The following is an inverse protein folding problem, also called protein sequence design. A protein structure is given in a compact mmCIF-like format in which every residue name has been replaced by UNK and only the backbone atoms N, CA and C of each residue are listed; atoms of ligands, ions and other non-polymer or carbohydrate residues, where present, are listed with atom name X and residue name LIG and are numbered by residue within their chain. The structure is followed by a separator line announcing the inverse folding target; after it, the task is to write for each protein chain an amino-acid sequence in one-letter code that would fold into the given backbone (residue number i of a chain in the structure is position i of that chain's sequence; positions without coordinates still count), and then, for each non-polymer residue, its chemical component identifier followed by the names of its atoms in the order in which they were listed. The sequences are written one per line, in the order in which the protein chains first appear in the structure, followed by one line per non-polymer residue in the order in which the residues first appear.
data_IF_060592366030
#
_entry.id   IF_060592366030
#
_cell.length_a   1.000
_cell.length_b   1.000
_cell.length_c   1.000
_cell.angle_alpha   90.00
_cell.angle_beta   90.00
_cell.angle_gamma   90.00
#
_symmetry.space_group_name_H-M   'P 1'
#
loop_
_entity.id
_entity.type
_entity.pdbx_description
1 polymer ?
#
# COMPACT_ATOMS: atom_id res chain seq x y z
N UNK A 1 -78.60 25.85 -32.91
CA UNK A 1 -79.24 27.03 -31.74
C UNK A 1 -77.83 27.20 -31.81
N UNK A 2 -77.35 28.50 -32.26
CA UNK A 2 -75.92 29.13 -31.96
C UNK A 2 -76.74 30.47 -31.48
N UNK A 3 -76.43 31.01 -30.35
CA UNK A 3 -76.29 31.93 -29.35
C UNK A 3 -75.50 33.31 -30.14
N UNK A 4 -75.92 34.09 -30.60
CA UNK A 4 -74.78 35.11 -31.00
C UNK A 4 -74.85 35.74 -29.40
N UNK A 5 -72.99 36.29 -28.99
CA UNK A 5 -72.60 36.58 -27.98
C UNK A 5 -72.77 38.22 -28.32
N UNK A 6 -73.01 38.96 -27.11
CA UNK A 6 -73.41 40.00 -26.82
C UNK A 6 -71.95 41.12 -26.87
N UNK A 7 -72.34 42.60 -27.69
CA UNK A 7 -71.33 43.37 -27.53
C UNK A 7 -70.46 43.67 -26.20
N UNK A 8 -70.87 43.37 -24.77
CA UNK A 8 -69.97 43.52 -23.74
C UNK A 8 -69.06 42.14 -23.28
N UNK A 9 -68.28 41.42 -24.54
CA UNK A 9 -67.67 40.34 -23.65
C UNK A 9 -66.15 41.05 -24.56
N UNK A 10 -66.25 42.07 -25.70
CA UNK A 10 -64.89 42.63 -26.18
C UNK A 10 -63.79 43.38 -25.25
N UNK A 11 -64.45 43.40 -24.03
CA UNK A 11 -63.11 44.71 -23.13
C UNK A 11 -63.46 43.56 -21.90
N UNK A 12 -63.94 42.48 -21.66
CA UNK A 12 -63.84 41.36 -20.08
C UNK A 12 -62.21 41.01 -20.26
N UNK A 13 -61.22 41.02 -18.96
CA UNK A 13 -60.74 40.46 -18.60
C UNK A 13 -60.06 38.72 -18.87
N UNK A 14 -59.23 38.78 -19.52
CA UNK A 14 -58.50 37.47 -19.88
C UNK A 14 -59.19 36.10 -18.68
N UNK A 15 -59.44 35.29 -18.81
CA UNK A 15 -60.11 34.47 -17.63
C UNK A 15 -58.76 33.55 -16.76
N UNK A 16 -58.03 33.39 -17.88
CA UNK A 16 -56.44 33.31 -16.90
C UNK A 16 -55.27 34.03 -17.08
N UNK A 17 -54.50 34.24 -16.43
CA UNK A 17 -53.26 35.33 -16.51
C UNK A 17 -51.98 33.56 -16.85
N UNK A 18 -51.55 34.20 -17.49
CA UNK A 18 -49.72 33.12 -17.05
C UNK A 18 -48.91 33.78 -16.74
N UNK A 19 -48.72 33.61 -15.28
CA UNK A 19 -47.26 33.89 -14.67
C UNK A 19 -46.09 33.32 -14.60
N UNK A 20 -45.65 33.27 -14.52
CA UNK A 20 -43.64 32.82 -14.46
C UNK A 20 -43.56 32.63 -13.21
N UNK A 21 -43.74 31.12 -12.65
CA UNK A 21 -43.31 31.08 -11.26
C UNK A 21 -41.76 30.45 -11.19
N UNK A 22 -41.16 31.26 -10.89
CA UNK A 22 -39.51 31.60 -10.15
C UNK A 22 -39.95 30.63 -8.91
N UNK A 23 -39.13 29.59 -9.25
CA UNK A 23 -39.05 29.19 -7.70
C UNK A 23 -37.44 29.17 -7.61
N UNK A 24 -36.66 29.18 -6.17
CA UNK A 24 -35.68 28.42 -5.98
C UNK A 24 -35.17 27.54 -5.55
N UNK A 25 -34.62 26.66 -5.81
CA UNK A 25 -34.81 25.14 -5.38
C UNK A 25 -33.38 24.90 -4.86
N UNK A 26 -33.14 24.51 -3.45
CA UNK A 26 -31.64 24.50 -2.72
C UNK A 26 -31.53 22.85 -2.85
N UNK A 27 -30.01 22.28 -3.56
CA UNK A 27 -29.86 20.66 -3.76
C UNK A 27 -28.14 20.93 -3.04
N UNK A 28 -27.93 19.47 -2.30
CA UNK A 28 -26.41 19.58 -2.01
C UNK A 28 -25.82 19.07 -3.07
N UNK A 29 -24.75 19.05 -3.25
CA UNK A 29 -23.32 19.17 -3.82
C UNK A 29 -22.20 19.25 -3.16
N UNK A 30 -21.42 18.62 -3.25
CA UNK A 30 -20.19 17.93 -2.51
C UNK A 30 -19.26 16.77 -2.76
N UNK A 31 -17.94 17.20 -2.09
CA UNK A 31 -16.77 16.00 -2.12
C UNK A 31 -16.67 15.62 -0.78
N UNK A 32 -16.53 14.27 -0.36
CA UNK A 32 -16.75 13.68 0.25
C UNK A 32 -14.91 12.91 0.18
N UNK A 33 -14.07 13.02 1.23
CA UNK A 33 -13.03 12.40 1.25
C UNK A 33 -12.87 11.47 2.45
N UNK A 34 -12.39 10.38 2.29
CA UNK A 34 -11.96 9.17 3.38
C UNK A 34 -10.37 9.17 2.98
N UNK A 35 -9.72 8.83 3.95
CA UNK A 35 -8.04 8.61 3.87
C UNK A 35 -8.62 7.25 5.05
N UNK A 36 -7.54 6.30 4.88
CA UNK A 36 -7.42 5.24 5.79
C UNK A 36 -5.44 5.18 6.25
N UNK A 37 -4.83 5.15 7.46
CA UNK A 37 -3.61 4.87 6.93
C UNK A 37 -3.19 4.11 7.93
N UNK A 38 -2.45 3.03 8.09
CA UNK A 38 -2.20 2.16 9.11
C UNK A 38 -0.13 2.15 8.83
N UNK A 39 0.80 1.84 10.35
CA UNK A 39 1.48 2.33 10.19
C UNK A 39 1.88 0.90 11.42
N UNK A 40 2.63 0.47 10.42
CA UNK A 40 3.53 -1.00 11.19
C UNK A 40 4.79 -0.19 11.87
N UNK A 41 5.36 -0.93 13.26
CA UNK A 41 6.69 -1.11 13.60
C UNK A 41 7.13 -2.27 13.68
N UNK A 42 8.28 -3.16 13.43
CA UNK A 42 8.63 -4.14 13.49
C UNK A 42 10.12 -4.57 13.58
N UNK A 43 10.80 -5.36 14.83
CA UNK A 43 11.95 -5.30 14.82
C UNK A 43 12.24 -7.20 14.67
N UNK A 44 13.65 -7.29 13.60
CA UNK A 44 13.43 -8.76 13.41
C UNK A 44 14.63 -9.28 14.22
N UNK A 45 14.50 -10.08 15.05
CA UNK A 45 15.57 -10.50 15.92
C UNK A 45 15.99 -11.89 15.59
N UNK A 46 17.93 -11.91 15.89
CA UNK A 46 18.02 -13.61 15.78
C UNK A 46 17.97 -14.23 17.01
N UNK A 47 16.70 -15.49 17.16
CA UNK A 47 17.49 -16.20 18.03
C UNK A 47 18.21 -16.74 18.80
N UNK A 48 19.52 -17.04 17.83
CA UNK A 48 20.28 -17.73 18.30
C UNK A 48 21.20 -16.84 18.85
N UNK A 49 21.46 -15.53 18.15
CA UNK A 49 22.19 -14.66 18.98
C UNK A 49 21.94 -13.84 19.80
N UNK A 50 20.33 -13.35 19.93
CA UNK A 50 20.02 -12.81 20.68
C UNK A 50 20.13 -11.21 19.71
N UNK A 51 20.56 -11.03 18.54
CA UNK A 51 21.25 -10.07 17.89
C UNK A 51 19.79 -9.28 17.04
N UNK A 52 19.50 -7.69 17.45
CA UNK A 52 18.45 -7.21 16.58
C UNK A 52 19.07 -7.17 14.86
N UNK A 53 18.77 -7.70 13.45
CA UNK A 53 18.70 -8.04 12.45
C UNK A 53 18.10 -6.70 11.83
N UNK A 54 17.19 -5.97 12.48
CA UNK A 54 16.38 -4.90 11.73
C UNK A 54 15.49 -4.49 12.37
N UNK A 55 15.74 -3.57 12.64
CA UNK A 55 14.27 -2.38 12.86
C UNK A 55 13.79 -1.73 12.14
N UNK A 56 12.29 -1.62 11.64
CA UNK A 56 11.62 -0.38 10.43
C UNK A 56 10.35 0.11 10.96
N UNK A 57 10.05 0.52 10.34
CA UNK A 57 8.58 0.96 10.28
C UNK A 57 8.02 1.43 8.82
N UNK A 58 6.97 0.73 8.74
CA UNK A 58 6.27 0.61 7.33
C UNK A 58 4.73 1.39 7.46
N UNK A 59 4.73 2.86 6.71
CA UNK A 59 3.31 3.18 6.26
C UNK A 59 2.86 3.17 5.24
N UNK A 60 1.50 2.92 5.14
CA UNK A 60 0.17 2.73 4.35
C UNK A 60 -0.63 3.66 4.24
N UNK A 61 -0.97 4.55 3.19
CA UNK A 61 -1.92 5.36 3.13
C UNK A 61 -3.09 5.45 1.92
N UNK A 62 -4.51 5.18 2.16
CA UNK A 62 -5.49 5.30 1.03
C UNK A 62 -6.06 6.45 1.50
N UNK A 63 -6.49 7.01 0.07
CA UNK A 63 -7.75 8.23 0.32
C UNK A 63 -8.06 7.55 -1.10
N UNK A 64 -9.75 7.80 -0.58
CA UNK A 64 -10.30 7.82 -2.51
C UNK A 64 -11.51 8.94 -1.91
N UNK A 65 -11.79 9.57 -3.17
CA UNK A 65 -12.57 11.32 -3.11
C UNK A 65 -13.69 10.50 -4.00
N UNK A 66 -14.88 11.47 -3.72
CA UNK A 66 -15.90 11.03 -4.60
C UNK A 66 -16.87 12.54 -4.30
N UNK A 67 -17.37 12.72 -5.82
CA UNK A 67 -18.41 13.55 -6.24
C UNK A 67 -19.75 13.39 -6.05
N UNK A 68 -21.05 14.30 -5.28
CA UNK A 68 -21.71 13.78 -5.51
C UNK A 68 -23.00 15.56 -5.39
N UNK A 69 -24.14 15.09 -6.06
CA UNK A 69 -25.05 15.55 -6.70
C UNK A 69 -26.33 14.82 -6.27
N UNK A 70 -27.32 16.02 -5.13
CA UNK A 70 -28.93 15.14 -5.01
C UNK A 70 -29.97 15.60 -6.62
N UNK A 71 -29.49 16.24 -7.54
CA UNK A 71 -29.51 16.39 -9.03
C UNK A 71 -31.19 17.82 -9.04
N UNK A 72 -31.40 18.19 -9.68
CA UNK A 72 -32.96 18.25 -9.92
C UNK A 72 -33.17 18.02 -11.35
N UNK A 73 -34.72 17.79 -11.47
CA UNK A 73 -35.40 16.92 -12.67
C UNK A 73 -35.96 17.85 -13.46
N UNK A 74 -36.20 19.21 -12.20
CA UNK A 74 -36.74 20.47 -13.28
C UNK A 74 -35.67 21.23 -13.82
N UNK A 75 -34.22 21.46 -13.58
CA UNK A 75 -33.46 22.20 -14.08
C UNK A 75 -32.65 21.44 -15.01
N UNK A 76 -32.79 20.07 -15.16
CA UNK A 76 -32.04 18.90 -15.71
C UNK A 76 -30.85 18.64 -15.38
N UNK A 77 -30.69 18.76 -14.12
CA UNK A 77 -29.05 18.43 -13.23
C UNK A 77 -29.28 17.01 -12.85
N UNK A 78 -28.28 16.07 -13.31
CA UNK A 78 -28.48 14.50 -12.79
C UNK A 78 -27.83 14.23 -11.60
N UNK A 79 -28.92 13.41 -10.62
CA UNK A 79 -28.37 13.09 -10.09
C UNK A 79 -27.12 11.97 -10.11
N UNK A 80 -26.56 12.13 -8.78
CA UNK A 80 -24.99 11.39 -9.11
C UNK A 80 -24.93 10.73 -7.27
N UNK A 81 -25.20 9.87 -6.75
CA UNK A 81 -25.53 9.33 -5.44
C UNK A 81 -23.84 9.08 -5.06
N UNK A 82 -23.47 8.77 -3.56
CA UNK A 82 -21.66 8.90 -2.90
C UNK A 82 -21.83 7.75 -3.79
N UNK A 83 -20.39 7.74 -3.85
CA UNK A 83 -19.65 5.68 -4.25
C UNK A 83 -18.38 6.06 -3.27
N UNK A 84 -18.52 5.85 -2.24
CA UNK A 84 -17.30 5.76 -1.30
C UNK A 84 -17.61 4.45 -0.96
N UNK A 85 -16.64 3.48 -0.72
CA UNK A 85 -16.29 2.53 0.31
C UNK A 85 -16.68 2.66 1.73
N UNK A 86 -17.30 1.92 2.22
CA UNK A 86 -16.89 1.83 3.82
C UNK A 86 -15.68 1.70 4.22
N UNK A 87 -15.56 1.81 5.49
CA UNK A 87 -14.53 1.76 6.55
C UNK A 87 -13.76 1.23 6.64
N UNK A 88 -14.47 -0.43 6.62
CA UNK A 88 -13.92 -1.19 6.77
C UNK A 88 -13.25 -1.86 5.53
N UNK A 89 -14.05 -1.52 4.55
CA UNK A 89 -13.33 -1.71 3.13
C UNK A 89 -12.17 -1.31 3.03
N UNK A 90 -12.23 0.18 3.27
CA UNK A 90 -10.80 0.79 2.88
C UNK A 90 -10.13 0.57 3.86
N UNK A 91 -9.94 0.12 4.90
CA UNK A 91 -8.97 -0.11 6.17
C UNK A 91 -8.53 -1.53 5.59
N UNK A 92 -9.20 -2.53 5.33
CA UNK A 92 -8.81 -4.26 4.66
C UNK A 92 -8.13 -3.85 3.66
N UNK A 93 -8.14 -2.97 2.31
CA UNK A 93 -7.62 -2.51 1.45
C UNK A 93 -6.03 -2.19 2.29
N UNK A 94 -6.06 -0.98 2.92
CA UNK A 94 -4.70 -0.74 3.43
C UNK A 94 -3.95 -2.00 4.25
N UNK A 95 -4.58 -2.56 4.71
CA UNK A 95 -4.11 -3.70 5.86
C UNK A 95 -3.85 -4.96 5.00
N UNK A 96 -4.27 -5.47 3.30
CA UNK A 96 -3.46 -5.84 2.62
C UNK A 96 -2.15 -5.34 2.27
N UNK A 97 -2.21 -4.38 1.51
CA UNK A 97 -1.06 -3.54 0.90
C UNK A 97 0.22 -3.68 2.02
N UNK A 98 -0.19 -3.40 3.46
CA UNK A 98 1.07 -2.84 4.28
C UNK A 98 1.25 -4.81 4.98
N UNK A 99 0.69 -5.55 4.66
CA UNK A 99 0.71 -6.67 5.22
C UNK A 99 1.81 -7.52 4.11
N UNK A 100 1.33 -7.58 2.83
CA UNK A 100 1.87 -8.03 0.98
C UNK A 100 3.53 -7.09 1.53
N UNK A 101 3.83 -5.99 1.97
CA UNK A 101 4.89 -4.74 2.22
C UNK A 101 6.00 -5.81 2.96
N UNK A 102 5.43 -5.99 4.16
CA UNK A 102 5.77 -6.47 5.26
C UNK A 102 6.09 -7.89 4.95
N UNK A 103 5.84 -8.56 4.53
CA UNK A 103 6.04 -9.85 3.97
C UNK A 103 7.07 -10.06 3.14
N UNK A 104 7.17 -9.19 2.29
CA UNK A 104 8.12 -9.05 0.88
C UNK A 104 9.45 -8.26 1.72
N UNK A 105 9.39 -7.29 2.71
CA UNK A 105 10.76 -6.75 3.32
C UNK A 105 10.90 -7.67 4.15
N UNK A 106 10.28 -8.89 5.18
CA UNK A 106 10.68 -9.82 6.04
C UNK A 106 11.65 -11.35 5.26
N UNK A 107 10.97 -11.29 4.40
CA UNK A 107 11.54 -12.65 3.21
C UNK A 107 12.79 -11.70 2.91
N UNK A 108 12.95 -10.70 2.23
CA UNK A 108 14.13 -10.10 1.83
C UNK A 108 15.18 -10.15 2.24
N UNK A 109 15.38 -10.44 3.58
CA UNK A 109 16.36 -10.42 4.63
C UNK A 109 16.57 -11.88 4.03
N UNK A 110 15.80 -12.92 4.05
CA UNK A 110 15.99 -14.51 4.17
C UNK A 110 16.20 -14.60 2.74
N UNK A 111 16.26 -14.40 1.48
CA UNK A 111 15.75 -14.23 0.18
C UNK A 111 17.32 -14.57 -0.24
N UNK A 112 18.61 -14.37 0.45
CA UNK A 112 19.89 -14.53 0.54
C UNK A 112 20.48 -14.79 1.75
N UNK A 113 20.07 -16.33 2.09
CA UNK A 113 21.01 -16.91 2.99
C UNK A 113 22.47 -16.90 3.27
N UNK A 114 23.03 -17.20 1.73
CA UNK A 114 24.41 -17.06 1.79
C UNK A 114 25.35 -15.99 2.32
N UNK A 115 24.62 -14.86 1.56
CA UNK A 115 24.66 -13.59 2.36
C UNK A 115 24.73 -13.62 3.82
N UNK A 116 23.89 -14.27 4.47
CA UNK A 116 23.77 -14.05 6.18
C UNK A 116 25.20 -14.87 6.50
N UNK A 117 25.21 -16.12 6.14
CA UNK A 117 25.87 -16.98 6.60
C UNK A 117 27.93 -16.43 6.10
N UNK A 118 28.00 -15.56 5.32
CA UNK A 118 28.87 -15.06 4.81
C UNK A 118 29.77 -13.30 5.78
N UNK A 119 28.49 -13.00 6.33
CA UNK A 119 28.59 -11.54 7.13
C UNK A 119 29.13 -12.48 8.67
N UNK A 120 28.01 -13.97 8.66
CA UNK A 120 28.42 -14.53 10.51
C UNK A 120 29.58 -14.59 10.14
N UNK A 121 30.58 -15.55 9.33
CA UNK A 121 31.58 -15.58 9.03
C UNK A 121 32.83 -14.82 9.42
N UNK A 122 32.67 -13.52 8.68
CA UNK A 122 33.43 -12.47 9.00
C UNK A 122 33.25 -11.44 10.06
N UNK A 123 32.54 -12.02 11.02
CA UNK A 123 32.46 -11.32 12.13
C UNK A 123 32.41 -12.47 13.36
N UNK A 124 32.79 -14.04 13.46
CA UNK A 124 33.53 -14.74 13.80
C UNK A 124 35.03 -14.49 13.80
N UNK A 125 35.86 -14.21 12.05
CA UNK A 125 36.70 -14.29 12.29
C UNK A 125 37.56 -13.11 12.72
N UNK A 126 36.70 -11.89 12.73
CA UNK A 126 36.95 -11.01 13.63
C UNK A 126 36.81 -11.07 15.17
N UNK A 127 36.20 -11.64 15.92
CA UNK A 127 36.16 -12.62 16.87
C UNK A 127 37.46 -13.55 17.36
N UNK A 128 38.01 -14.02 16.53
CA UNK A 128 39.25 -14.81 16.03
C UNK A 128 38.73 -16.45 16.11
N UNK A 129 37.57 -16.61 15.91
CA UNK A 129 36.85 -17.87 16.67
C UNK A 129 36.48 -18.57 14.94
N UNK A 130 37.87 -18.32 14.54
CA UNK A 130 38.75 -19.25 13.17
C UNK A 130 37.43 -20.40 12.51
N UNK A 131 37.71 -21.61 13.66
CA UNK A 131 37.28 -22.65 13.29
C UNK A 131 35.44 -22.52 12.73
N UNK A 132 34.99 -21.88 13.98
CA UNK A 132 33.19 -21.21 13.02
C UNK A 132 33.13 -20.31 12.21
N UNK A 133 34.05 -19.66 11.81
CA UNK A 133 34.02 -18.47 10.88
C UNK A 133 34.46 -19.64 9.91
N UNK A 134 35.38 -20.54 9.20
CA UNK A 134 35.25 -21.14 8.17
C UNK A 134 33.89 -22.12 8.10
N UNK A 135 33.57 -22.56 9.34
CA UNK A 135 32.00 -23.39 9.07
C UNK A 135 31.29 -23.11 8.07
N UNK A 136 31.25 -21.42 8.78
CA UNK A 136 30.04 -20.28 7.92
C UNK A 136 30.34 -20.31 6.26
N UNK A 137 31.42 -19.72 6.15
CA UNK A 137 32.27 -19.91 5.27
C UNK A 137 31.62 -21.03 4.40
N UNK A 138 31.80 -22.34 4.59
CA UNK A 138 31.35 -23.30 3.88
C UNK A 138 29.74 -23.82 3.87
N UNK A 139 28.86 -22.75 4.80
CA UNK A 139 27.53 -22.98 4.65
C UNK A 139 27.48 -22.24 3.39
N UNK A 140 28.20 -21.04 3.48
CA UNK A 140 27.56 -19.96 2.26
C UNK A 140 28.33 -20.82 0.77
N UNK A 141 29.32 -21.30 0.69
CA UNK A 141 29.41 -22.10 -0.35
C UNK A 141 28.39 -23.05 -0.74
N UNK A 142 28.20 -24.43 -0.10
CA UNK A 142 27.17 -25.36 -0.54
C UNK A 142 25.98 -24.37 -0.55
N UNK A 143 25.56 -23.59 -0.05
CA UNK A 143 23.90 -23.12 -0.39
C UNK A 143 23.88 -22.29 -1.69
N UNK A 144 25.11 -21.60 -2.63
CA UNK A 144 25.21 -21.11 -3.85
C UNK A 144 25.53 -22.61 -4.75
N UNK A 145 26.43 -23.68 -4.51
CA UNK A 145 26.36 -24.64 -5.36
C UNK A 145 25.28 -25.40 -5.23
N UNK A 146 24.25 -25.48 -4.47
CA UNK A 146 22.60 -26.47 -4.00
C UNK A 146 21.51 -25.18 -5.08
N UNK A 147 21.93 -23.96 -5.22
CA UNK A 147 21.25 -23.11 -6.24
C UNK A 147 21.47 -23.16 -7.20
N UNK A 148 22.63 -24.01 -7.68
CA UNK A 148 23.25 -24.40 -8.99
C UNK A 148 24.16 -23.16 -9.55
N UNK A 149 24.46 -21.89 -8.59
CA UNK A 149 24.79 -20.06 -8.79
C UNK A 149 26.42 -20.47 -8.21
N UNK A 150 27.19 -20.40 -9.46
CA UNK A 150 28.52 -20.19 -8.74
C UNK A 150 29.24 -18.86 -8.66
N UNK A 151 28.63 -18.29 -7.38
CA UNK A 151 28.75 -16.72 -7.46
C UNK A 151 29.95 -16.03 -7.23
N UNK A 152 30.43 -14.47 -7.23
CA UNK A 152 31.17 -13.89 -6.54
C UNK A 152 31.37 -14.34 -5.44
N UNK A 153 30.03 -14.63 -4.11
CA UNK A 153 30.32 -15.18 -2.98
C UNK A 153 31.36 -16.16 -2.41
N UNK A 154 31.03 -17.08 -3.31
CA UNK A 154 31.72 -18.31 -3.18
C UNK A 154 33.15 -18.45 -3.68
N UNK A 155 33.57 -17.54 -4.37
CA UNK A 155 35.10 -17.12 -4.80
C UNK A 155 35.41 -16.69 -3.71
N UNK A 156 34.72 -15.14 -2.78
CA UNK A 156 35.40 -14.31 -1.81
C UNK A 156 35.18 -15.84 -0.66
N UNK A 157 34.60 -16.42 -0.20
CA UNK A 157 34.50 -17.45 0.44
C UNK A 157 35.29 -18.60 1.07
N UNK A 158 35.88 -18.63 -0.46
CA UNK A 158 37.46 -19.74 -0.55
C UNK A 158 38.38 -18.77 -0.29
N UNK A 159 38.86 -17.69 -0.65
CA UNK A 159 40.00 -16.72 -0.24
C UNK A 159 39.70 -16.21 0.72
N UNK A 160 38.46 -16.31 2.05
CA UNK A 160 39.00 -16.00 3.53
C UNK A 160 39.08 -17.16 3.91
N UNK A 161 38.73 -18.62 3.36
CA UNK A 161 38.91 -19.87 4.25
C UNK A 161 40.79 -19.83 4.31
N UNK A 162 41.20 -19.79 2.67
CA UNK A 162 42.61 -19.80 2.19
C UNK A 162 43.22 -18.96 3.26
N UNK A 163 43.09 -17.84 3.39
CA UNK A 163 43.70 -16.70 4.42
C UNK A 163 43.51 -16.85 5.82
N UNK A 164 42.63 -17.48 6.37
CA UNK A 164 42.31 -18.33 7.68
C UNK A 164 43.23 -19.87 8.13
N UNK A 165 43.57 -20.77 7.20
CA UNK A 165 44.20 -21.92 7.52
C UNK A 165 45.59 -21.47 7.47
N UNK A 166 45.97 -20.82 6.71
CA UNK A 166 47.60 -20.13 6.44
C UNK A 166 48.00 -19.32 7.50
N UNK A 167 46.54 -18.46 8.14
CA UNK A 167 47.16 -17.72 9.78
C UNK A 167 46.82 -18.91 10.82
N UNK A 168 46.09 -20.30 10.76
CA UNK A 168 46.41 -21.46 11.64
C UNK A 168 47.26 -22.30 12.00
N UNK A 169 48.09 -22.61 10.66
CA UNK A 169 49.58 -22.71 10.34
C UNK A 169 50.54 -22.20 10.71
N UNK A 170 50.44 -21.15 11.36
CA UNK A 170 51.46 -20.13 11.80
C UNK A 170 51.55 -20.30 13.51
#
# INVERSE_FOLDING_TARGET
MSQKGTASDRNAPPATIEEEIRETVRYKVGTEKKRAFIRVSYRLIDVEGGEVIATRNIQKVKEVSDDFSEGIPQANIPYDPLQIPADTELLDLVTQEIVTELGKQVLGYFSSPQTLYMRTGETLAKKREYEKAVEKYIDAITLEEMKNISGPLTTRAHREIDLMMNTLAK
#
